data_IF_481246983122
#
_entry.id   IF_481246983122
#
_cell.length_a   1.000
_cell.length_b   1.000
_cell.length_c   1.000
_cell.angle_alpha   90.00
_cell.angle_beta   90.00
_cell.angle_gamma   90.00
#
_symmetry.space_group_name_H-M   'P 1'
#
loop_
_entity.id
_entity.type
_entity.pdbx_description
1 polymer ?
#
# COMPACT_ATOMS: atom_id res chain seq x y z
N UNK A 1 -4.09 -5.31 18.03
CA UNK A 1 -4.73 -4.94 17.44
C UNK A 1 -4.06 -4.56 15.33
N UNK A 2 -4.75 -4.79 14.31
CA UNK A 2 -3.80 -4.84 13.60
C UNK A 2 -4.03 -4.12 12.51
N UNK A 3 -2.92 -3.65 11.65
CA UNK A 3 -3.31 -2.75 9.86
C UNK A 3 -2.50 -3.44 9.38
N UNK A 4 -2.85 -2.69 8.05
CA UNK A 4 -2.16 -3.83 7.20
C UNK A 4 -1.18 -2.30 5.71
N UNK A 5 -0.44 -2.89 5.34
CA UNK A 5 0.64 -2.06 4.64
C UNK A 5 0.52 -2.70 3.10
N UNK A 6 0.11 -2.48 2.10
CA UNK A 6 -0.18 -2.75 0.52
C UNK A 6 1.75 -1.84 -0.08
N UNK A 7 2.35 -2.93 -0.01
CA UNK A 7 3.69 -2.17 -0.03
C UNK A 7 4.87 -3.00 -1.51
N UNK A 8 5.57 -2.49 -1.72
CA UNK A 8 6.54 -2.88 -2.55
C UNK A 8 7.16 -4.08 -1.98
N UNK A 9 8.39 -5.03 -2.27
CA UNK A 9 8.43 -6.08 -1.97
C UNK A 9 10.23 -5.43 -1.25
N UNK A 10 10.39 -4.24 -1.98
CA UNK A 10 11.61 -3.71 -1.54
C UNK A 10 12.22 -3.67 -0.50
N UNK A 11 13.42 -4.64 0.42
CA UNK A 11 13.45 -4.26 1.49
C UNK A 11 13.52 -2.98 2.20
N UNK A 12 14.20 -1.99 1.74
CA UNK A 12 14.97 -0.72 2.39
C UNK A 12 13.05 -0.22 2.56
N UNK A 13 11.98 -0.68 2.17
CA UNK A 13 10.98 0.40 3.53
C UNK A 13 10.42 0.05 4.01
N UNK A 14 10.18 -1.78 4.06
CA UNK A 14 9.49 -2.65 5.17
C UNK A 14 9.34 -1.81 6.72
N UNK A 15 10.80 -1.64 7.17
CA UNK A 15 10.52 -0.73 8.19
C UNK A 15 10.11 0.82 8.60
N UNK A 16 10.37 1.61 7.80
CA UNK A 16 10.10 2.55 7.79
C UNK A 16 8.46 2.79 7.80
N UNK A 17 7.94 2.01 6.76
CA UNK A 17 6.50 1.73 6.59
C UNK A 17 5.81 1.14 7.97
N UNK A 18 6.43 0.16 8.44
CA UNK A 18 5.72 -0.63 9.72
C UNK A 18 6.03 0.23 10.75
N UNK A 19 7.03 1.13 10.98
CA UNK A 19 7.36 1.70 12.04
C UNK A 19 6.13 3.38 12.09
N UNK A 20 6.20 3.81 10.54
CA UNK A 20 4.86 5.04 10.72
C UNK A 20 3.26 4.30 10.98
N UNK A 21 3.31 3.15 10.13
CA UNK A 21 1.92 2.70 10.63
C UNK A 21 1.56 2.42 12.29
N UNK A 22 3.06 1.63 12.78
CA UNK A 22 2.51 1.15 14.21
C UNK A 22 2.26 2.87 15.50
N UNK A 23 3.95 3.31 15.24
CA UNK A 23 3.23 4.81 16.08
C UNK A 23 2.36 5.75 15.93
N UNK A 24 1.87 6.04 14.27
CA UNK A 24 0.98 6.63 14.06
C UNK A 24 -0.41 6.51 14.38
N UNK A 25 -0.97 5.16 14.73
CA UNK A 25 -2.09 4.57 14.87
C UNK A 25 -2.19 3.59 16.04
N UNK A 26 -1.01 3.54 16.77
CA UNK A 26 -0.95 2.83 17.90
C UNK A 26 -1.12 1.26 17.53
N UNK A 27 -0.79 0.84 16.91
CA UNK A 27 -1.12 -0.84 16.09
C UNK A 27 -0.10 -1.20 16.78
N UNK A 28 0.22 -2.77 17.27
CA UNK A 28 0.65 -3.68 16.97
C UNK A 28 1.38 -4.61 16.22
N UNK A 29 0.42 -4.85 15.28
CA UNK A 29 0.92 -5.96 14.17
C UNK A 29 0.31 -5.16 12.96
N UNK A 30 1.18 -5.19 12.10
CA UNK A 30 1.36 -5.15 10.77
C UNK A 30 1.11 -5.82 9.31
N UNK A 31 0.11 -6.47 8.99
CA UNK A 31 0.12 -7.68 7.80
C UNK A 31 0.53 -6.93 6.62
N UNK A 32 1.69 -7.35 5.94
CA UNK A 32 2.13 -7.09 4.99
C UNK A 32 1.44 -7.73 3.31
N UNK A 33 0.89 -7.08 2.60
CA UNK A 33 0.61 -7.53 1.35
C UNK A 33 1.68 -6.62 0.21
N UNK A 34 2.82 -7.90 -0.50
CA UNK A 34 3.52 -7.21 -0.89
C UNK A 34 3.61 -7.70 -2.81
N UNK A 35 4.29 -7.14 -3.40
CA UNK A 35 4.32 -7.21 -5.11
C UNK A 35 5.79 -6.44 -5.55
N UNK A 36 6.29 -6.19 -6.10
CA UNK A 36 7.28 -5.26 -6.71
C UNK A 36 6.42 -4.38 -7.70
N UNK A 37 6.35 -3.21 -7.48
CA UNK A 37 5.80 -2.04 -8.14
C UNK A 37 4.28 -2.09 -7.52
N UNK A 38 4.13 -2.37 -6.45
CA UNK A 38 2.42 -2.58 -6.04
C UNK A 38 1.31 -0.83 -6.03
N UNK A 39 1.77 -0.04 -6.25
CA UNK A 39 0.99 1.19 -6.49
C UNK A 39 0.97 0.97 -7.89
N UNK A 40 2.31 0.76 -9.00
CA UNK A 40 1.56 0.86 -10.50
C UNK A 40 0.53 -0.65 -10.43
N UNK A 41 0.76 -1.66 -10.05
CA UNK A 41 -0.21 -2.18 -10.06
C UNK A 41 -1.69 -2.24 -10.23
N UNK A 42 -1.90 -1.18 -8.54
CA UNK A 42 -3.08 -1.11 -8.14
C UNK A 42 -3.33 0.05 -8.49
N UNK A 43 -2.32 1.09 -9.59
CA UNK A 43 -2.92 2.10 -10.42
C UNK A 43 -3.15 1.08 -11.67
N UNK A 44 -3.47 0.01 -12.58
CA UNK A 44 -3.52 -0.42 -13.09
C UNK A 44 -2.34 -0.42 -14.71
N UNK A 45 -1.22 0.25 -14.35
CA UNK A 45 -0.11 0.77 -14.93
C UNK A 45 1.01 -1.03 -15.58
N UNK A 46 0.59 -1.84 -15.02
CA UNK A 46 1.06 -2.91 -15.53
C UNK A 46 0.92 -3.91 -16.76
N UNK A 47 1.04 -4.90 -16.51
CA UNK A 47 0.99 -5.78 -18.13
C UNK A 47 0.40 -7.23 -17.09
N UNK A 48 -0.51 -7.67 -17.27
CA UNK A 48 -1.16 -8.78 -16.33
C UNK A 48 -2.00 -8.36 -15.20
N UNK A 49 -1.68 -6.70 -14.77
CA UNK A 49 -2.29 -5.95 -13.27
C UNK A 49 -3.63 -6.80 -12.37
N UNK A 50 -4.68 -7.63 -13.45
CA UNK A 50 -5.93 -8.13 -13.24
C UNK A 50 -5.66 -8.99 -12.08
N UNK A 51 -4.87 -10.09 -12.52
CA UNK A 51 -4.84 -11.14 -11.97
C UNK A 51 -4.14 -10.64 -10.56
N UNK A 52 -3.18 -10.23 -10.23
CA UNK A 52 -2.71 -9.64 -9.28
C UNK A 52 -3.23 -8.77 -8.41
N UNK A 53 -4.13 -7.84 -9.01
CA UNK A 53 -4.74 -7.04 -8.20
C UNK A 53 -5.96 -7.79 -7.10
N UNK A 54 -6.65 -9.09 -8.07
CA UNK A 54 -7.99 -9.81 -7.50
C UNK A 54 -6.96 -10.77 -6.05
N UNK A 55 -5.72 -10.95 -6.58
CA UNK A 55 -4.73 -11.76 -5.08
C UNK A 55 -4.69 -10.71 -4.20
N UNK A 56 -4.18 -9.74 -4.21
CA UNK A 56 -4.16 -8.22 -3.51
C UNK A 56 -5.17 -7.98 -2.84
N UNK A 57 -6.76 -7.98 -3.38
CA UNK A 57 -7.98 -8.35 -2.72
C UNK A 57 -8.18 -9.23 -2.18
N UNK A 58 -7.95 -10.42 -2.51
CA UNK A 58 -8.11 -12.20 -1.80
C UNK A 58 -7.35 -11.22 -0.36
N UNK A 59 -5.97 -11.16 0.10
CA UNK A 59 -5.06 -10.99 0.80
C UNK A 59 -5.42 -9.52 2.11
N UNK A 60 -5.91 -8.79 1.27
CA UNK A 60 -6.75 -7.69 2.12
C UNK A 60 -7.94 -8.29 2.67
N UNK A 61 -8.77 -8.53 1.97
CA UNK A 61 -10.04 -9.14 2.24
C UNK A 61 -10.07 -10.17 4.12
N UNK A 62 -8.58 -11.24 3.66
CA UNK A 62 -8.08 -11.96 5.16
C UNK A 62 -7.88 -10.74 6.23
N UNK A 63 -7.32 -9.73 5.73
CA UNK A 63 -6.61 -9.02 6.42
C UNK A 63 -7.56 -8.11 7.64
N UNK A 64 -8.94 -7.80 6.50
CA UNK A 64 -9.78 -7.01 7.33
C UNK A 64 -10.65 -7.23 7.92
N UNK A 65 -11.09 -8.93 7.57
CA UNK A 65 -12.07 -9.83 8.08
C UNK A 65 -12.22 -11.00 9.19
N UNK A 66 -10.59 -11.39 8.94
CA UNK A 66 -9.91 -12.12 9.92
C UNK A 66 -9.06 -11.75 11.52
N UNK A 67 -8.51 -10.59 10.82
CA UNK A 67 -7.28 -9.96 11.94
C UNK A 67 -8.17 -8.86 12.19
N UNK A 68 -9.22 -7.95 11.84
CA UNK A 68 -9.89 -6.96 12.27
C UNK A 68 -9.07 -5.66 11.79
N UNK A 69 -8.29 -5.62 10.92
CA UNK A 69 -7.25 -4.53 9.91
C UNK A 69 -8.30 -3.24 9.72
N UNK A 70 -8.56 -1.93 10.48
CA UNK A 70 -9.07 -1.16 10.45
C UNK A 70 -8.43 0.05 9.69
N UNK A 71 -7.05 -0.25 9.44
CA UNK A 71 -6.31 0.87 8.77
C UNK A 71 -5.51 0.01 7.35
N UNK A 72 -5.19 0.87 6.70
CA UNK A 72 -4.89 0.22 5.23
C UNK A 72 -3.69 1.47 4.89
N UNK A 73 -2.64 1.26 4.61
CA UNK A 73 -1.60 2.36 3.51
C UNK A 73 -0.93 1.02 2.64
N UNK A 74 -1.12 2.23 1.60
CA UNK A 74 -0.49 1.98 0.65
C UNK A 74 0.59 2.41 0.23
N UNK A 75 1.62 1.88 -0.34
CA UNK A 75 2.64 2.62 -0.44
C UNK A 75 3.40 2.65 -1.80
N UNK A 76 4.25 3.51 -2.52
CA UNK A 76 5.29 3.35 -3.42
C UNK A 76 6.41 4.06 -3.22
N UNK A 77 7.49 4.15 -3.68
CA UNK A 77 8.81 4.31 -3.10
C UNK A 77 9.74 5.06 -4.19
N UNK A 78 11.13 5.94 -3.49
CA UNK A 78 11.66 6.27 -4.45
C UNK A 78 12.95 4.96 -4.70
N UNK A 79 13.04 5.37 -6.27
CA UNK A 79 14.13 4.31 -6.61
C UNK A 79 13.64 3.05 -6.58
N UNK A 80 12.50 2.73 -7.24
CA UNK A 80 11.98 1.81 -7.31
C UNK A 80 12.14 0.77 -8.56
N UNK A 81 12.65 -0.67 -8.50
CA UNK A 81 13.09 -1.07 -10.02
C UNK A 81 11.89 -1.84 -10.46
N UNK A 82 10.41 -2.11 -9.34
CA UNK A 82 9.47 -2.88 -9.75
C UNK A 82 8.15 -2.01 -10.55
N UNK A 83 8.66 -0.77 -10.16
CA UNK A 83 7.96 0.53 -11.29
C UNK A 83 8.71 1.67 -11.99
N UNK A 84 9.28 1.38 -12.64
CA UNK A 84 10.60 1.86 -13.07
C UNK A 84 10.13 3.65 -14.06
N UNK A 85 9.55 4.47 -13.18
CA UNK A 85 8.88 5.73 -13.39
C UNK A 85 9.43 6.66 -12.54
N UNK A 86 8.58 8.11 -12.60
CA UNK A 86 8.78 9.49 -11.82
C UNK A 86 8.42 9.37 -10.68
N UNK A 87 8.93 9.92 -9.96
CA UNK A 87 8.34 10.06 -8.42
C UNK A 87 7.21 10.83 -8.20
N UNK A 88 6.69 11.45 -9.29
CA UNK A 88 5.17 12.49 -9.24
C UNK A 88 4.70 11.48 -10.01
N UNK A 89 4.52 10.33 -10.98
CA UNK A 89 3.80 9.13 -11.98
C UNK A 89 3.46 7.95 -10.34
N UNK A 90 4.34 8.17 -9.62
CA UNK A 90 4.37 6.68 -8.06
C UNK A 90 3.51 7.82 -7.63
N UNK A 91 3.43 8.82 -6.87
CA UNK A 91 2.82 9.75 -6.08
C UNK A 91 1.23 9.74 -7.34
N UNK A 92 1.33 9.86 -8.17
CA UNK A 92 -0.31 9.70 -8.46
C UNK A 92 -0.96 8.79 -9.19
N UNK A 93 -0.11 7.64 -8.92
CA UNK A 93 -0.07 5.87 -8.64
C UNK A 93 -0.86 5.37 -7.54
N UNK A 94 -0.16 6.13 -6.84
CA UNK A 94 -0.42 5.96 -5.17
C UNK A 94 -1.87 6.33 -5.04
N UNK A 95 -2.46 7.87 -5.60
CA UNK A 95 -3.70 8.24 -5.24
C UNK A 95 -4.66 7.28 -6.06
N UNK A 96 -4.34 6.95 -7.50
CA UNK A 96 -5.45 6.17 -8.20
C UNK A 96 -5.28 4.72 -7.23
N UNK A 97 -4.73 4.21 -6.69
CA UNK A 97 -4.44 3.11 -5.80
C UNK A 97 -5.02 2.97 -4.78
N UNK A 98 -5.22 4.25 -3.87
CA UNK A 98 -6.27 4.35 -2.54
C UNK A 98 -7.74 4.55 -3.17
N UNK A 99 -7.85 5.42 -4.04
CA UNK A 99 -9.46 5.24 -4.61
C UNK A 99 -9.65 3.98 -5.03
N UNK A 100 -9.01 2.82 -5.98
CA UNK A 100 -9.16 1.85 -6.11
C UNK A 100 -9.72 0.65 -5.37
N UNK A 101 -8.79 0.86 -3.57
CA UNK A 101 -8.97 -0.02 -2.66
C UNK A 101 -10.19 0.42 -2.25
N UNK A 102 -10.81 1.72 -2.14
CA UNK A 102 -11.61 2.49 -1.27
C UNK A 102 -13.41 2.01 -2.24
N UNK A 103 -12.57 1.73 -3.75
CA UNK A 103 -13.94 1.45 -4.46
C UNK A 103 -14.38 -0.22 -4.09
N UNK A 104 -13.27 -0.97 -3.59
CA UNK A 104 -13.90 -2.54 -3.33
C UNK A 104 -14.96 -2.64 -2.16
N UNK A 105 -15.76 -3.65 -1.99
CA UNK A 105 -16.51 -4.08 -1.41
C UNK A 105 -16.35 -3.80 0.27
N UNK A 106 -16.70 -3.61 0.76
CA UNK A 106 -16.30 -4.03 2.32
C UNK A 106 -15.27 -2.48 2.89
N UNK A 107 -14.60 -1.51 2.06
CA UNK A 107 -13.92 -1.06 2.35
C UNK A 107 -13.88 0.47 2.80
N UNK A 108 -15.14 0.99 2.22
CA UNK A 108 -15.66 2.12 2.14
C UNK A 108 -15.74 3.23 3.86
N UNK A 109 -15.75 2.22 4.65
CA UNK A 109 -15.45 2.63 6.05
C UNK A 109 -14.18 2.59 6.42
N UNK A 110 -13.24 1.55 5.93
CA UNK A 110 -11.82 1.65 6.43
C UNK A 110 -10.96 2.40 6.10
N UNK A 111 -9.81 3.39 6.95
CA UNK A 111 -8.92 4.11 6.82
C UNK A 111 -7.89 3.35 5.83
N UNK A 112 -8.15 4.12 4.12
CA UNK A 112 -7.33 4.03 3.48
C UNK A 112 -6.07 5.36 3.23
N UNK A 113 -4.82 5.35 3.50
CA UNK A 113 -3.85 6.11 3.48
C UNK A 113 -2.73 5.89 1.79
N UNK A 114 -2.67 6.43 1.10
CA UNK A 114 -1.46 6.87 0.40
C UNK A 114 0.10 7.49 0.99
N UNK A 115 1.19 7.24 0.78
CA UNK A 115 2.31 7.39 1.41
C UNK A 115 3.54 6.85 0.23
N UNK A 116 3.97 7.96 0.43
CA UNK A 116 5.28 7.88 -0.38
C UNK A 116 6.53 7.99 0.32
N UNK A 117 7.39 6.89 0.13
CA UNK A 117 8.56 6.50 0.93
C UNK A 117 9.52 7.12 0.13
N UNK A 118 10.14 8.68 1.14
CA UNK A 118 10.72 9.26 -0.21
C UNK A 118 12.51 8.84 -0.41
N UNK A 119 13.33 9.72 -0.86
CA UNK A 119 14.77 9.51 -0.90
C UNK A 119 15.69 9.15 0.16
N UNK A 120 15.22 10.24 1.25
CA UNK A 120 15.59 9.78 3.07
C UNK A 120 15.24 9.04 3.42
N UNK A 121 14.46 7.89 2.71
CA UNK A 121 13.82 6.78 3.51
C UNK A 121 12.61 7.50 4.43
N UNK A 122 12.11 8.18 4.35
CA UNK A 122 10.92 9.20 5.67
C UNK A 122 9.59 8.97 4.34
N UNK A 123 8.58 8.66 5.37
CA UNK A 123 6.89 8.47 4.93
C UNK A 123 6.45 9.60 4.98
N UNK A 124 5.80 10.39 3.27
CA UNK A 124 5.22 11.10 3.62
C UNK A 124 3.60 10.81 3.45
N UNK A 125 2.94 11.64 3.56
CA UNK A 125 1.24 11.44 2.95
C UNK A 125 0.97 12.19 2.33
N UNK A 126 0.26 11.07 1.31
CA UNK A 126 -0.26 11.78 -0.29
C UNK A 126 -1.49 11.41 -0.81
N UNK A 127 -2.30 10.71 -0.39
CA UNK A 127 -3.57 9.97 -0.38
C UNK A 127 -4.34 10.02 0.83
#
# INVERSE_FOLDING_TARGET
MFGTAISCMDGRIQEPIRRYITERFGLEHVDVITQPGIDGVLAGETTGGKSRIELIKCMLSISVNAHGSSTIVISGHYDCAGHPVSDEQHIHDIKKAVSRVKSWDGMSAIQVIGVWVNKDWKVEVVA
#
